data_IF_184986071658
#
_entry.id   IF_184986071658
#
_cell.length_a   1.000
_cell.length_b   1.000
_cell.length_c   1.000
_cell.angle_alpha   90.00
_cell.angle_beta   90.00
_cell.angle_gamma   90.00
#
_symmetry.space_group_name_H-M   'P 1'
#
loop_
_entity.id
_entity.type
_entity.pdbx_description
1 polymer ?
#
# COMPACT_ATOMS: atom_id res chain seq x y z
N UNK A 1 8.29 -17.27 -14.69
CA UNK A 1 9.08 -16.89 -13.22
C UNK A 1 8.01 -17.05 -11.95
N UNK A 2 6.99 -16.70 -12.16
CA UNK A 2 5.50 -16.77 -10.64
C UNK A 2 5.53 -18.24 -10.96
N UNK A 3 5.46 -19.17 -11.50
CA UNK A 3 5.44 -20.65 -11.53
C UNK A 3 6.38 -21.02 -10.47
N UNK A 4 7.46 -20.96 -10.54
CA UNK A 4 8.96 -21.48 -10.16
C UNK A 4 8.54 -21.12 -8.73
N UNK A 5 8.42 -19.70 -8.29
CA UNK A 5 8.06 -19.39 -6.72
C UNK A 5 7.39 -19.85 -5.92
N UNK A 6 6.02 -19.78 -6.94
CA UNK A 6 4.50 -20.58 -6.08
C UNK A 6 4.06 -21.62 -5.89
N UNK A 7 5.01 -22.25 -6.88
CA UNK A 7 4.87 -24.02 -7.54
C UNK A 7 5.92 -24.88 -6.86
N UNK A 8 7.00 -24.50 -6.45
CA UNK A 8 7.95 -25.53 -6.05
C UNK A 8 7.81 -26.05 -4.86
N UNK A 9 7.20 -26.94 -3.92
CA UNK A 9 7.50 -28.04 -2.86
C UNK A 9 8.69 -26.83 -2.01
N UNK A 10 9.84 -26.46 -1.95
CA UNK A 10 11.31 -25.98 -1.44
C UNK A 10 10.56 -24.43 -1.04
N UNK A 11 10.28 -23.46 -2.07
CA UNK A 11 9.49 -22.53 -1.73
C UNK A 11 8.47 -21.95 -0.81
N UNK A 12 7.19 -23.20 -1.81
CA UNK A 12 6.04 -22.90 -1.36
C UNK A 12 5.73 -22.22 0.25
N UNK A 13 5.97 -22.43 1.18
CA UNK A 13 5.89 -21.90 2.63
C UNK A 13 6.30 -20.44 2.66
N UNK A 14 7.38 -20.00 2.22
CA UNK A 14 8.27 -18.91 2.02
C UNK A 14 6.87 -17.34 1.36
N UNK A 15 6.69 -18.38 -0.01
CA UNK A 15 5.82 -18.11 -0.85
C UNK A 15 4.59 -17.22 -0.46
N UNK A 16 3.65 -18.16 0.25
CA UNK A 16 2.42 -18.27 0.41
C UNK A 16 2.38 -17.33 1.81
N UNK A 17 3.19 -17.98 2.51
CA UNK A 17 3.57 -17.57 4.15
C UNK A 17 3.69 -15.83 4.31
N UNK A 18 5.20 -15.59 3.51
CA UNK A 18 5.35 -14.50 3.47
C UNK A 18 3.94 -13.49 2.60
N UNK A 19 3.59 -14.38 1.86
CA UNK A 19 2.50 -13.02 0.83
C UNK A 19 1.49 -12.77 2.05
N UNK A 20 1.19 -13.57 2.51
CA UNK A 20 0.21 -13.27 3.54
C UNK A 20 0.12 -12.72 4.82
N UNK A 21 1.77 -12.77 5.06
CA UNK A 21 2.29 -11.84 6.22
C UNK A 21 2.25 -10.46 5.78
N UNK A 22 2.88 -9.88 4.12
CA UNK A 22 2.56 -8.87 4.01
C UNK A 22 1.15 -8.44 3.93
N UNK A 23 0.24 -9.14 3.65
CA UNK A 23 -1.29 -8.89 3.34
C UNK A 23 -1.99 -8.49 4.33
N UNK A 24 -1.90 -9.01 5.67
CA UNK A 24 -2.19 -8.47 6.73
C UNK A 24 -1.16 -7.62 7.32
N UNK A 25 -0.26 -7.30 7.14
CA UNK A 25 0.54 -6.41 7.72
C UNK A 25 -0.06 -4.90 6.86
N UNK A 26 -0.24 -4.70 5.32
CA UNK A 26 -0.54 -4.13 4.65
C UNK A 26 -2.21 -3.64 5.29
N UNK A 27 -2.91 -4.60 5.76
CA UNK A 27 -4.60 -4.50 6.05
C UNK A 27 -4.19 -3.29 7.51
N UNK A 28 -3.14 -3.75 8.52
CA UNK A 28 -3.04 -2.99 9.64
C UNK A 28 -2.05 -1.71 9.39
N UNK A 29 -2.15 -1.75 8.07
CA UNK A 29 -1.31 -0.20 7.83
C UNK A 29 -2.08 0.57 7.68
N UNK A 30 -3.56 0.06 6.84
CA UNK A 30 -4.69 0.79 6.03
C UNK A 30 -5.57 1.28 7.84
N UNK A 31 -5.79 -0.07 8.47
CA UNK A 31 -6.33 0.19 9.77
C UNK A 31 -5.70 1.41 10.44
N UNK A 32 -4.35 1.54 10.23
CA UNK A 32 -3.95 2.81 11.24
C UNK A 32 -4.20 3.99 10.32
N UNK A 33 -3.95 4.04 9.12
CA UNK A 33 -4.37 5.56 8.08
C UNK A 33 -5.68 5.87 8.67
N UNK A 34 -6.82 5.21 8.77
CA UNK A 34 -8.09 5.10 9.31
C UNK A 34 -8.13 5.86 10.82
N UNK A 35 -7.49 5.14 11.77
CA UNK A 35 -7.62 5.72 13.24
C UNK A 35 -6.60 7.06 13.21
N UNK A 36 -5.59 7.17 12.52
CA UNK A 36 -4.79 8.95 12.26
C UNK A 36 -6.24 9.57 11.87
N UNK A 37 -6.98 9.42 10.77
CA UNK A 37 -7.81 10.15 10.02
C UNK A 37 -9.18 10.30 11.21
N UNK A 38 -9.55 9.70 12.01
CA UNK A 38 -10.30 9.74 13.31
C UNK A 38 -9.84 10.92 13.91
N UNK A 39 -8.18 10.24 14.27
CA UNK A 39 -7.64 11.31 15.28
C UNK A 39 -7.40 12.51 14.87
N UNK A 40 -7.43 13.09 13.73
CA UNK A 40 -7.09 14.31 13.03
C UNK A 40 -8.82 15.19 13.33
N UNK A 41 -9.70 14.28 12.64
CA UNK A 41 -10.97 14.82 13.24
C UNK A 41 -11.26 15.46 14.58
N UNK A 42 -11.10 14.41 15.84
CA UNK A 42 -11.08 14.30 16.77
C UNK A 42 -10.22 16.00 17.67
N UNK A 43 -9.09 15.77 16.86
CA UNK A 43 -8.31 16.49 17.15
C UNK A 43 -8.56 18.29 16.90
N UNK A 44 -9.57 18.34 15.42
CA UNK A 44 -9.51 20.06 14.86
C UNK A 44 -10.60 20.11 15.29
N UNK A 45 -12.05 19.01 16.18
CA UNK A 45 -13.15 19.32 16.75
C UNK A 45 -12.68 20.18 17.95
N UNK A 46 -11.96 19.64 18.48
CA UNK A 46 -11.13 20.22 19.90
C UNK A 46 -10.70 21.66 19.92
N UNK A 47 -9.70 21.80 18.96
CA UNK A 47 -8.92 22.98 18.60
C UNK A 47 -10.21 24.14 18.46
N UNK A 48 -11.13 23.75 17.58
CA UNK A 48 -12.83 24.73 16.84
C UNK A 48 -13.06 25.08 18.51
N UNK A 49 -13.73 24.05 19.05
CA UNK A 49 -14.62 23.79 20.48
C UNK A 49 -13.86 24.26 21.95
N UNK A 50 -12.94 25.12 21.79
CA UNK A 50 -11.92 25.31 22.74
C UNK A 50 -12.72 25.40 24.21
N UNK A 51 -14.04 26.10 24.44
CA UNK A 51 -14.89 26.53 25.56
C UNK A 51 -15.46 24.99 26.34
N UNK A 52 -15.49 23.81 25.49
CA UNK A 52 -15.49 22.49 25.62
C UNK A 52 -14.53 21.69 25.99
N UNK A 53 -13.07 21.73 25.97
CA UNK A 53 -12.17 21.36 25.92
C UNK A 53 -11.33 21.97 27.06
N UNK A 54 -10.35 21.03 27.58
CA UNK A 54 -9.06 21.48 28.16
C UNK A 54 -7.48 21.18 28.25
N UNK A 55 -6.93 21.68 28.79
CA UNK A 55 -5.30 21.74 28.03
C UNK A 55 -4.98 20.53 28.38
N UNK A 56 -5.62 19.67 28.88
CA UNK A 56 -5.62 18.50 29.62
C UNK A 56 -5.45 17.46 28.72
N UNK A 57 -6.91 17.86 27.69
CA UNK A 57 -7.32 16.80 26.79
C UNK A 57 -6.31 17.15 25.38
N UNK A 58 -5.94 18.33 25.43
CA UNK A 58 -4.97 18.42 23.98
C UNK A 58 -3.80 17.42 24.59
N UNK A 59 -2.88 17.45 25.77
CA UNK A 59 -1.91 16.43 26.04
C UNK A 59 -2.54 15.17 25.80
N UNK A 60 -3.64 14.47 26.43
CA UNK A 60 -4.19 12.97 26.27
C UNK A 60 -4.25 12.95 24.72
N UNK A 61 -4.99 14.02 23.81
CA UNK A 61 -4.85 13.75 22.29
C UNK A 61 -3.35 13.67 21.70
N UNK A 62 -2.73 14.26 22.33
CA UNK A 62 -1.22 14.41 21.35
C UNK A 62 -0.27 12.94 22.24
N UNK A 63 -0.88 12.35 23.37
CA UNK A 63 0.32 11.28 23.80
C UNK A 63 -0.68 9.56 22.87
N UNK A 64 -1.57 9.78 22.79
CA UNK A 64 -2.58 8.78 22.05
C UNK A 64 -2.01 8.86 20.85
N UNK A 65 -1.89 9.95 20.01
CA UNK A 65 -1.43 10.30 18.29
C UNK A 65 0.25 9.54 18.75
N UNK A 66 1.14 10.30 19.42
CA UNK A 66 1.83 9.13 19.35
C UNK A 66 2.14 7.72 20.12
N UNK A 67 1.35 7.76 20.41
CA UNK A 67 1.41 5.53 20.69
C UNK A 67 0.99 5.22 19.17
N UNK A 68 -0.40 5.72 18.71
CA UNK A 68 -0.63 5.36 17.43
C UNK A 68 0.99 5.52 16.11
N UNK A 69 1.02 6.60 16.41
CA UNK A 69 2.47 6.86 15.28
C UNK A 69 3.58 5.71 15.41
N UNK A 70 4.01 5.56 17.05
CA UNK A 70 5.05 4.67 17.10
C UNK A 70 5.08 2.81 16.35
N UNK A 71 3.66 2.90 16.70
CA UNK A 71 2.80 1.32 16.31
C UNK A 71 3.31 1.52 14.92
N UNK A 72 2.55 2.35 13.89
CA UNK A 72 2.64 2.65 12.54
C UNK A 72 3.84 2.26 12.10
N UNK A 73 4.61 3.32 12.54
CA UNK A 73 6.34 3.31 12.12
C UNK A 73 7.01 1.78 12.32
N UNK A 74 6.77 1.19 13.91
CA UNK A 74 7.74 -0.29 13.68
C UNK A 74 6.91 -1.03 12.51
N UNK A 75 5.35 -0.93 12.69
CA UNK A 75 5.01 -2.07 11.79
C UNK A 75 5.36 -1.38 10.40
N UNK A 76 5.84 -0.50 9.93
CA UNK A 76 5.81 0.25 8.67
C UNK A 76 7.20 -0.05 8.59
N UNK A 77 7.85 0.10 9.59
CA UNK A 77 9.68 -0.53 9.02
C UNK A 77 9.85 -2.03 8.96
N UNK A 78 9.59 -3.03 10.07
CA UNK A 78 8.98 -4.76 9.79
C UNK A 78 8.42 -4.70 8.32
N UNK A 79 7.78 -4.13 8.24
CA UNK A 79 6.83 -4.51 6.81
C UNK A 79 8.31 -4.48 5.31
N UNK A 80 8.37 -2.70 5.89
CA UNK A 80 9.61 -2.45 4.64
C UNK A 80 10.92 -3.42 4.62
N UNK A 81 11.54 -3.86 5.97
CA UNK A 81 12.54 -5.22 5.98
C UNK A 81 11.92 -6.73 5.36
N UNK A 82 10.71 -6.81 5.50
CA UNK A 82 10.27 -7.92 5.15
C UNK A 82 9.99 -8.52 3.90
N UNK A 83 9.61 -7.25 2.89
CA UNK A 83 9.63 -6.98 1.89
C UNK A 83 10.91 -7.83 0.97
N UNK A 84 12.06 -6.67 1.46
CA UNK A 84 13.04 -6.45 0.81
C UNK A 84 13.78 -7.99 0.99
N UNK A 85 13.50 -8.74 2.11
CA UNK A 85 13.32 -10.07 2.41
C UNK A 85 12.79 -11.48 1.21
N UNK A 86 11.74 -11.06 1.08
CA UNK A 86 10.42 -12.05 0.29
C UNK A 86 11.23 -11.38 -1.13
N UNK A 87 11.69 -9.99 -1.36
CA UNK A 87 12.26 -10.25 -2.98
C UNK A 87 13.58 -10.70 -3.13
N UNK A 88 14.29 -10.74 -2.44
CA UNK A 88 15.62 -11.68 -2.12
C UNK A 88 15.09 -13.06 -2.48
N UNK A 89 13.98 -14.04 -1.94
CA UNK A 89 14.10 -15.30 -1.69
C UNK A 89 13.25 -15.50 -3.07
N UNK A 90 12.19 -14.58 -3.64
CA UNK A 90 11.90 -14.00 -4.90
C UNK A 90 13.15 -14.61 -6.08
N UNK A 91 14.43 -14.00 -5.77
CA UNK A 91 15.38 -13.84 -6.75
C UNK A 91 15.92 -14.93 -6.77
N UNK A 92 16.42 -15.63 -5.32
CA UNK A 92 17.08 -16.61 -5.22
C UNK A 92 16.06 -18.14 -6.11
N UNK A 93 14.87 -17.84 -5.52
CA UNK A 93 14.26 -19.19 -6.52
C UNK A 93 13.77 -19.49 -8.00
N UNK A 94 13.91 -18.02 -8.71
CA UNK A 94 13.55 -18.07 -10.00
C UNK A 94 15.42 -18.23 -10.15
N UNK A 95 16.24 -17.74 -9.72
CA UNK A 95 17.82 -17.96 -10.63
C UNK A 95 17.90 -19.68 -10.72
N UNK A 96 17.80 -20.41 -9.51
CA UNK A 96 17.80 -21.76 -9.28
C UNK A 96 17.18 -22.22 -9.96
N UNK A 97 15.86 -21.99 -10.49
CA UNK A 97 14.72 -22.59 -11.29
C UNK A 97 15.64 -22.71 -13.20
N UNK A 98 16.04 -21.01 -12.94
CA UNK A 98 16.79 -21.00 -14.38
C UNK A 98 17.81 -21.66 -15.05
N UNK A 99 18.98 -21.70 -13.63
CA UNK A 99 20.17 -22.30 -14.30
C UNK A 99 20.43 -23.64 -15.11
N UNK A 100 18.91 -24.99 -14.53
CA UNK A 100 19.40 -26.01 -15.25
C UNK A 100 18.92 -25.71 -16.61
N UNK A 101 17.64 -24.58 -17.22
CA UNK A 101 17.32 -24.06 -18.46
C UNK A 101 18.02 -24.13 -19.32
N UNK A 102 19.07 -23.15 -18.55
CA UNK A 102 20.31 -22.58 -19.29
C UNK A 102 21.39 -23.34 -19.76
N UNK A 103 21.68 -24.44 -18.82
CA UNK A 103 22.82 -25.42 -19.25
C UNK A 103 22.45 -26.47 -20.27
N UNK A 104 21.50 -26.30 -20.24
CA UNK A 104 20.71 -27.42 -21.90
C UNK A 104 20.69 -26.59 -23.11
N UNK A 105 20.82 -25.52 -23.04
CA UNK A 105 20.57 -24.70 -24.19
C UNK A 105 22.32 -24.62 -24.93
N UNK A 106 22.35 -25.02 -26.35
CA UNK A 106 23.39 -25.37 -26.97
C UNK A 106 24.00 -24.15 -27.68
N UNK A 107 23.26 -23.01 -27.60
CA UNK A 107 23.69 -22.07 -28.56
C UNK A 107 24.81 -21.20 -27.26
N UNK A 108 26.01 -20.82 -27.42
CA UNK A 108 26.29 -19.52 -26.40
C UNK A 108 25.36 -18.06 -26.51
N UNK A 109 24.70 -17.90 -25.64
CA UNK A 109 24.07 -16.65 -25.26
C UNK A 109 24.95 -15.22 -24.34
N UNK A 110 25.54 -14.74 -25.26
CA UNK A 110 26.15 -13.27 -24.68
C UNK A 110 25.68 -12.62 -23.48
N UNK A 111 26.43 -12.61 -22.15
CA UNK A 111 25.59 -11.93 -20.90
C UNK A 111 24.43 -12.99 -20.38
N UNK A 112 24.14 -14.34 -20.51
CA UNK A 112 23.54 -14.87 -20.14
C UNK A 112 23.09 -14.69 -18.24
N UNK A 113 24.66 -15.16 -18.03
CA UNK A 113 24.63 -14.74 -16.23
C UNK A 113 24.40 -13.46 -16.03
N UNK A 114 24.36 -12.54 -16.60
CA UNK A 114 23.61 -10.83 -16.47
C UNK A 114 22.51 -10.79 -16.61
N UNK A 115 21.81 -11.16 -17.77
CA UNK A 115 20.78 -11.21 -18.04
C UNK A 115 19.77 -11.80 -17.13
N UNK A 116 20.07 -13.17 -16.54
CA UNK A 116 19.76 -13.94 -15.76
C UNK A 116 19.32 -13.27 -14.35
N UNK A 117 20.60 -12.46 -13.77
CA UNK A 117 20.81 -11.61 -12.23
C UNK A 117 19.60 -10.32 -12.64
N UNK A 118 19.72 -9.80 -13.61
CA UNK A 118 19.29 -8.43 -13.70
C UNK A 118 18.12 -8.25 -13.88
N UNK A 119 17.74 -9.57 -14.90
CA UNK A 119 16.17 -9.27 -15.21
C UNK A 119 15.04 -9.99 -14.33
N UNK A 120 15.61 -11.20 -13.57
CA UNK A 120 15.10 -12.22 -12.26
C UNK A 120 14.52 -10.33 -11.49
N UNK A 121 16.08 -10.21 -11.04
CA UNK A 121 15.90 -8.82 -9.97
C UNK A 121 14.70 -7.71 -10.04
N UNK A 122 14.59 -7.02 -11.85
CA UNK A 122 14.15 -6.20 -12.36
C UNK A 122 12.70 -6.76 -11.90
N UNK A 123 12.47 -7.99 -12.57
CA UNK A 123 10.83 -9.03 -12.39
C UNK A 123 10.48 -9.04 -10.72
N UNK A 124 11.40 -9.59 -10.33
CA UNK A 124 10.78 -9.62 -8.71
C UNK A 124 10.17 -8.13 -8.08
N UNK A 125 11.22 -7.58 -8.39
CA UNK A 125 10.90 -5.84 -7.55
C UNK A 125 9.64 -5.34 -8.40
N UNK A 126 9.60 -5.66 -9.65
CA UNK A 126 8.61 -5.29 -10.07
C UNK A 126 6.99 -5.40 -9.54
N UNK A 127 6.97 -6.95 -10.06
CA UNK A 127 5.84 -7.78 -9.06
C UNK A 127 5.44 -7.71 -8.05
N UNK A 128 6.63 -7.81 -7.06
CA UNK A 128 6.19 -7.04 -5.87
C UNK A 128 5.81 -5.99 -5.38
N UNK A 129 6.36 -5.08 -6.09
CA UNK A 129 5.94 -3.19 -5.69
C UNK A 129 4.98 -2.74 -6.02
N UNK A 130 4.19 -3.30 -7.57
CA UNK A 130 3.18 -3.36 -7.81
C UNK A 130 2.58 -3.98 -7.14
N UNK A 131 2.40 -5.10 -6.81
CA UNK A 131 1.56 -6.18 -6.20
C UNK A 131 0.83 -5.36 -5.35
N UNK A 132 1.74 -5.13 -4.00
CA UNK A 132 1.54 -4.32 -3.02
C UNK A 132 1.04 -3.37 -2.68
N UNK A 133 0.82 -2.34 -3.47
CA UNK A 133 0.79 -0.51 -3.98
C UNK A 133 -0.87 -1.38 -4.58
N UNK A 134 -1.19 -1.88 -6.12
CA UNK A 134 -2.11 -2.21 -6.17
C UNK A 134 -3.07 -2.81 -4.85
N UNK A 135 -2.64 -3.66 -4.44
CA UNK A 135 -3.72 -4.54 -2.95
C UNK A 135 -3.75 -3.35 -2.15
N UNK A 136 -2.56 -2.62 -1.90
CA UNK A 136 -2.95 -1.48 -0.53
C UNK A 136 -3.96 -0.29 -1.04
N UNK A 137 -3.76 -0.14 -2.27
CA UNK A 137 -4.69 1.05 -3.34
C UNK A 137 -6.08 0.59 -3.14
N UNK A 138 -6.24 -0.81 -3.31
CA UNK A 138 -7.62 -1.17 -3.03
C UNK A 138 -8.34 -1.08 -1.35
N UNK A 139 -7.39 -1.84 -0.64
CA UNK A 139 -7.77 -1.65 0.86
C UNK A 139 -7.90 0.08 1.32
N UNK A 140 -7.43 0.44 1.00
CA UNK A 140 -7.64 2.12 1.38
C UNK A 140 -8.55 2.93 0.63
N UNK A 141 -9.15 2.19 -1.03
CA UNK A 141 -10.02 2.50 -1.29
C UNK A 141 -11.40 2.70 -0.52
N UNK A 142 -11.59 0.98 0.23
CA UNK A 142 -12.53 0.34 0.71
C UNK A 142 -12.64 0.66 1.92
N UNK A 143 -11.58 1.27 2.63
CA UNK A 143 -11.61 1.61 3.81
C UNK A 143 -11.98 3.15 3.98
N UNK A 144 -11.38 4.13 3.16
CA UNK A 144 -11.88 5.30 3.13
C UNK A 144 -13.42 5.67 2.41
N UNK A 145 -14.01 5.08 1.25
CA UNK A 145 -15.10 5.02 0.48
C UNK A 145 -16.27 5.20 1.84
N UNK A 146 -16.46 4.60 2.95
CA UNK A 146 -17.63 4.19 3.78
C UNK A 146 -16.91 5.68 4.70
N UNK A 147 -15.99 6.28 4.73
CA UNK A 147 -15.76 7.30 5.94
C UNK A 147 -16.29 8.78 4.63
N UNK A 148 -16.09 8.97 3.77
CA UNK A 148 -16.33 9.72 3.17
C UNK A 148 -17.60 9.88 2.86
N UNK A 149 -18.42 8.76 2.56
CA UNK A 149 -20.12 8.78 2.52
C UNK A 149 -20.57 9.68 3.87
N UNK A 150 -19.92 9.19 4.84
CA UNK A 150 -20.78 9.40 6.01
C UNK A 150 -20.42 10.63 6.75
N UNK A 151 -19.03 11.33 5.77
CA UNK A 151 -19.06 12.64 6.21
C UNK A 151 -19.84 13.72 4.90
N UNK A 152 -19.86 13.27 3.49
CA UNK A 152 -20.62 13.65 2.98
C UNK A 152 -22.41 13.86 3.07
N UNK A 153 -22.56 13.24 4.17
CA UNK A 153 -24.33 13.34 4.36
C UNK A 153 -24.36 14.36 5.74
N UNK A 154 -23.40 15.18 5.94
CA UNK A 154 -23.26 16.34 6.81
C UNK A 154 -23.26 17.40 6.04
N UNK A 155 -22.48 17.58 4.49
CA UNK A 155 -22.27 18.31 4.04
C UNK A 155 -23.48 18.72 2.77
N UNK A 156 -24.60 19.43 3.39
CA UNK A 156 -25.87 19.76 2.55
C UNK A 156 -25.65 20.63 1.38
N UNK A 157 -24.40 21.18 1.35
CA UNK A 157 -24.76 22.27 0.07
C UNK A 157 -23.16 21.98 -0.86
N UNK A 158 -22.88 21.27 -1.56
CA UNK A 158 -21.76 21.22 -2.76
C UNK A 158 -22.08 21.97 -4.09
N UNK A 159 -21.18 22.77 -4.12
CA UNK A 159 -21.32 23.81 -5.48
C UNK A 159 -21.96 23.08 -6.61
N UNK A 160 -21.34 21.82 -6.88
CA UNK A 160 -21.18 21.28 -8.44
C UNK A 160 -22.35 20.16 -8.11
N UNK A 161 -22.87 19.54 -6.87
CA UNK A 161 -23.85 18.51 -7.06
C UNK A 161 -24.73 18.39 -6.16
N UNK A 162 -24.95 19.97 -5.80
CA UNK A 162 -26.17 19.81 -4.44
C UNK A 162 -26.29 19.27 -3.54
N UNK A 163 -27.78 18.42 -3.09
CA UNK A 163 -27.87 17.80 -2.17
C UNK A 163 -27.82 16.27 -2.43
N UNK A 164 -27.28 15.70 -3.27
CA UNK A 164 -26.61 14.95 -3.81
C UNK A 164 -25.95 13.36 -2.71
N UNK A 165 -26.12 12.69 -1.99
CA UNK A 165 -25.59 11.96 -1.08
C UNK A 165 -23.97 11.17 -1.81
N UNK A 166 -23.08 11.66 -1.19
CA UNK A 166 -21.88 10.86 -1.82
C UNK A 166 -20.84 12.25 -2.41
N UNK A 167 -21.64 13.30 -2.40
CA UNK A 167 -21.00 14.29 -3.15
C UNK A 167 -19.25 14.54 -3.25
N UNK A 168 -18.40 14.68 -1.80
CA UNK A 168 -17.41 14.17 -1.43
C UNK A 168 -16.70 13.22 -2.25
N UNK A 169 -17.20 12.21 -2.48
CA UNK A 169 -16.63 10.52 -3.15
C UNK A 169 -16.83 11.13 -4.64
N UNK A 170 -17.80 11.77 -5.16
CA UNK A 170 -17.63 12.01 -6.51
C UNK A 170 -16.88 13.21 -7.05
N UNK A 171 -16.36 14.15 -5.96
CA UNK A 171 -15.32 15.23 -6.36
C UNK A 171 -14.41 14.57 -6.50
N UNK A 172 -13.95 13.62 -5.08
CA UNK A 172 -12.40 12.41 -4.87
C UNK A 172 -12.33 11.48 -6.33
N UNK A 173 -12.75 11.20 -6.87
CA UNK A 173 -13.00 10.53 -8.28
C UNK A 173 -12.81 11.57 -9.58
N UNK A 174 -13.52 12.61 -9.59
CA UNK A 174 -12.75 13.42 -10.86
C UNK A 174 -11.58 13.94 -10.54
N UNK A 175 -11.25 14.45 -9.28
CA UNK A 175 -9.74 15.09 -8.88
C UNK A 175 -8.99 14.05 -9.49
N UNK A 176 -8.95 12.67 -9.04
CA UNK A 176 -8.61 11.24 -8.87
C UNK A 176 -8.09 10.79 -10.84
N UNK A 177 -9.24 11.04 -11.30
CA UNK A 177 -9.22 11.08 -13.23
C UNK A 177 -8.79 11.90 -13.87
N UNK A 178 -8.68 13.17 -13.32
CA UNK A 178 -8.17 14.32 -13.83
C UNK A 178 -6.54 14.63 -13.63
N UNK A 179 -6.18 14.20 -12.50
CA UNK A 179 -4.98 14.16 -12.20
C UNK A 179 -3.99 13.17 -12.95
N UNK A 180 -4.74 11.84 -13.02
CA UNK A 180 -4.02 10.66 -14.29
C UNK A 180 -3.90 11.62 -15.29
N UNK A 181 -5.15 11.78 -15.76
CA UNK A 181 -5.31 12.63 -17.18
C UNK A 181 -4.45 13.57 -17.24
N UNK A 182 -3.81 14.57 -16.47
CA UNK A 182 -2.90 15.86 -16.73
C UNK A 182 -1.48 14.92 -16.90
N UNK A 183 -0.93 14.36 -16.04
CA UNK A 183 -0.12 13.46 -16.00
C UNK A 183 0.18 12.91 -17.02
N UNK A 184 -0.82 12.20 -18.31
CA UNK A 184 -1.04 11.53 -19.06
C UNK A 184 -0.44 12.65 -20.26
N UNK A 185 -0.84 13.69 -19.75
CA UNK A 185 -0.72 14.88 -21.16
C UNK A 185 0.59 15.59 -21.51
N UNK A 186 1.13 15.65 -19.63
CA UNK A 186 2.52 16.39 -19.88
C UNK A 186 3.33 15.26 -20.02
N UNK A 187 3.04 14.21 -20.15
CA UNK A 187 3.86 12.87 -20.51
C UNK A 187 3.93 12.76 -22.42
N UNK A 188 3.50 12.70 -22.57
CA UNK A 188 3.26 13.31 -24.30
C UNK A 188 3.83 14.57 -24.63
#
# INVERSE_FOLDING_TARGET
>A
MIKSFFWNKKWLVWAWGGLIFLLISLYFQVYMSVLFNKWYGQFYDMMQMVDKYTVNDFWHSLIYFTKIALVYVVLATITNYFTRIYSLRWREAITFNYIPRWKSVKEEIEGASQRIQEDTYRFARIVESLGLQVVRAIMTLVAFLPILWTLSAKINNVILFGESAGSLVWIALLVSVGGYGYILVRWN
#
